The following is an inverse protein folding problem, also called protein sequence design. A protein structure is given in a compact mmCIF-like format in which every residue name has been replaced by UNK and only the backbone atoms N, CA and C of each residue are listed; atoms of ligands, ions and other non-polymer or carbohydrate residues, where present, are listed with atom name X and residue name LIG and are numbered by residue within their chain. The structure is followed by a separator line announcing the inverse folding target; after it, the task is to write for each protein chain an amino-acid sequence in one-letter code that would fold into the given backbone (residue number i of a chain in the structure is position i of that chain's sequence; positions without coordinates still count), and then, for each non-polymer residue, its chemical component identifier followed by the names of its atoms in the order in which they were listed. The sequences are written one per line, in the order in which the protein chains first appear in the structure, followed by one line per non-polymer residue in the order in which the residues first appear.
data_IF_187131979135
#
_entry.id   IF_187131979135
#
_cell.length_a   1.000
_cell.length_b   1.000
_cell.length_c   1.000
_cell.angle_alpha   90.00
_cell.angle_beta   90.00
_cell.angle_gamma   90.00
#
_symmetry.space_group_name_H-M   'P 1'
#
loop_
_entity.id
_entity.type
_entity.pdbx_description
1 polymer ?
#
# COMPACT_ATOMS: atom_id res chain seq x y z
N UNK A 1 -72.97 -36.75 -32.38
CA UNK A 1 -73.69 -35.37 -31.54
C UNK A 1 -72.64 -35.22 -30.33
N UNK A 2 -72.80 -33.74 -30.16
CA UNK A 2 -72.02 -33.00 -29.05
C UNK A 2 -73.09 -32.99 -28.00
N UNK A 3 -72.73 -33.23 -26.71
CA UNK A 3 -72.70 -32.63 -26.00
C UNK A 3 -71.83 -32.37 -24.74
N UNK A 4 -70.75 -30.92 -24.52
CA UNK A 4 -70.67 -30.40 -23.47
C UNK A 4 -69.54 -31.14 -22.52
N UNK A 5 -68.62 -30.95 -22.40
CA UNK A 5 -67.77 -30.94 -21.59
C UNK A 5 -67.58 -29.17 -20.31
N UNK A 6 -67.59 -29.40 -19.34
CA UNK A 6 -67.21 -28.61 -18.05
C UNK A 6 -65.57 -28.91 -17.28
N UNK A 7 -64.69 -27.70 -17.37
CA UNK A 7 -63.40 -28.43 -16.85
C UNK A 7 -63.44 -28.34 -15.34
N UNK A 8 -62.98 -29.30 -15.03
CA UNK A 8 -62.84 -29.57 -13.77
C UNK A 8 -61.72 -28.61 -13.65
N UNK A 9 -61.20 -28.30 -12.16
CA UNK A 9 -60.39 -26.90 -11.98
C UNK A 9 -59.18 -28.53 -11.20
N UNK A 10 -57.85 -28.11 -12.02
CA UNK A 10 -56.65 -28.96 -11.88
C UNK A 10 -56.42 -28.58 -10.48
N UNK A 11 -56.36 -29.48 -9.05
CA UNK A 11 -55.29 -29.38 -7.95
C UNK A 11 -53.84 -29.22 -8.47
N UNK A 12 -53.28 -27.89 -8.18
CA UNK A 12 -51.91 -27.47 -8.20
C UNK A 12 -51.58 -28.11 -6.97
N UNK A 13 -50.37 -29.07 -6.69
CA UNK A 13 -49.67 -29.08 -5.75
C UNK A 13 -48.90 -27.55 -5.37
N UNK A 14 -48.67 -27.33 -3.80
CA UNK A 14 -48.15 -25.98 -3.16
C UNK A 14 -46.43 -26.18 -3.78
N UNK A 15 -46.36 -25.42 -4.35
CA UNK A 15 -45.28 -24.65 -4.85
C UNK A 15 -44.43 -24.39 -3.67
N UNK A 16 -43.40 -24.39 -3.81
CA UNK A 16 -42.01 -23.55 -2.65
C UNK A 16 -42.24 -22.05 -2.55
N UNK A 17 -42.53 -21.99 -1.02
CA UNK A 17 -42.37 -20.45 -0.59
C UNK A 17 -41.26 -19.70 -1.03
N UNK A 18 -41.42 -18.78 -2.45
CA UNK A 18 -40.20 -17.45 -2.13
C UNK A 18 -40.45 -16.85 -1.34
N UNK A 19 -39.62 -17.10 0.09
CA UNK A 19 -39.73 -16.10 0.87
C UNK A 19 -38.55 -14.80 0.08
N UNK A 20 -39.20 -13.66 1.27
CA UNK A 20 -38.88 -12.68 0.64
C UNK A 20 -37.42 -12.39 0.30
N UNK A 21 -36.65 -11.67 -0.65
CA UNK A 21 -35.54 -11.09 -0.45
C UNK A 21 -35.26 -10.62 0.51
N UNK A 22 -34.54 -11.28 2.19
CA UNK A 22 -34.32 -10.77 3.42
C UNK A 22 -32.95 -9.64 2.48
N UNK A 23 -32.96 -8.32 2.83
CA UNK A 23 -32.41 -7.10 2.67
C UNK A 23 -30.90 -7.91 3.31
N UNK A 24 -30.32 -7.74 2.06
CA UNK A 24 -28.42 -7.99 2.64
C UNK A 24 -27.94 -7.36 3.58
N UNK A 25 -27.42 -7.59 4.13
CA UNK A 25 -26.49 -6.28 4.26
C UNK A 25 -25.81 -4.95 3.60
N UNK A 26 -26.01 -4.10 3.97
CA UNK A 26 -25.84 -2.41 3.98
C UNK A 26 -24.36 -2.71 2.46
N UNK A 27 -24.26 -2.03 1.63
CA UNK A 27 -23.08 -1.82 1.09
C UNK A 27 -22.16 -1.14 1.67
N UNK A 28 -21.06 -1.45 2.09
CA UNK A 28 -19.81 -0.93 2.56
C UNK A 28 -20.06 0.65 2.17
N UNK A 29 -19.97 1.84 3.60
CA UNK A 29 -19.81 3.30 3.06
C UNK A 29 -19.04 3.54 2.38
N UNK A 30 -19.20 4.53 1.26
CA UNK A 30 -18.57 4.78 -0.04
C UNK A 30 -17.32 5.24 0.41
N UNK A 31 -16.25 4.02 -0.48
CA UNK A 31 -14.63 4.39 -0.62
C UNK A 31 -14.31 5.82 -1.52
N UNK A 32 -15.70 6.52 -1.37
CA UNK A 32 -15.36 7.77 -1.72
C UNK A 32 -14.79 9.05 -1.04
N UNK A 33 -14.22 10.14 -1.98
CA UNK A 33 -13.72 11.56 -1.37
C UNK A 33 -15.12 12.08 -0.12
N UNK A 34 -15.09 12.69 0.69
CA UNK A 34 -16.09 13.40 1.43
C UNK A 34 -16.77 13.78 -0.07
N UNK A 35 -17.88 14.79 0.60
CA UNK A 35 -18.94 15.74 -0.34
C UNK A 35 -18.08 17.01 0.48
N UNK A 36 -17.66 17.39 -0.67
CA UNK A 36 -15.97 18.20 -0.54
C UNK A 36 -14.94 18.03 -1.16
N UNK A 37 -13.97 18.50 -2.35
CA UNK A 37 -13.04 18.27 -3.27
C UNK A 37 -12.08 18.05 -1.82
N UNK A 38 -10.99 16.91 -2.19
CA UNK A 38 -10.25 16.58 -1.41
C UNK A 38 -9.32 18.01 -1.86
N UNK A 39 -7.83 18.25 -1.44
CA UNK A 39 -7.27 17.93 0.12
C UNK A 39 -8.11 19.10 1.05
N UNK A 40 -8.94 18.43 1.74
CA UNK A 40 -8.80 19.26 3.55
C UNK A 40 -7.45 19.84 4.09
N UNK A 41 -7.58 20.94 4.40
CA UNK A 41 -6.56 21.30 4.95
C UNK A 41 -6.90 23.08 5.87
N UNK A 42 -6.06 22.85 6.79
CA UNK A 42 -6.30 24.24 8.14
C UNK A 42 -7.11 25.18 7.49
N UNK A 43 -8.37 25.76 7.75
CA UNK A 43 -9.41 26.95 7.39
C UNK A 43 -10.48 26.38 6.74
N UNK A 44 -10.47 25.42 5.91
CA UNK A 44 -11.49 24.89 5.80
C UNK A 44 -12.83 24.54 6.26
N UNK A 45 -14.11 24.47 6.22
CA UNK A 45 -15.47 24.09 6.81
C UNK A 45 -15.98 23.63 6.10
N UNK A 46 -16.70 22.58 6.87
CA UNK A 46 -17.98 22.00 6.42
C UNK A 46 -18.21 20.29 6.51
N UNK A 47 -19.02 19.89 5.72
CA UNK A 47 -19.59 18.09 6.21
C UNK A 47 -18.28 17.07 6.01
N UNK A 48 -17.47 17.83 4.92
CA UNK A 48 -16.32 16.75 4.90
C UNK A 48 -15.14 16.74 5.99
N UNK A 49 -14.74 18.09 6.77
CA UNK A 49 -14.62 18.52 7.91
C UNK A 49 -15.00 17.11 8.89
N UNK A 50 -16.10 17.84 9.39
CA UNK A 50 -16.51 16.79 10.43
C UNK A 50 -16.92 14.97 9.95
N UNK A 51 -16.99 14.82 8.67
CA UNK A 51 -16.58 13.13 8.94
C UNK A 51 -15.01 12.93 9.08
N UNK A 52 -14.10 13.71 8.32
CA UNK A 52 -12.39 13.88 8.97
C UNK A 52 -12.27 13.62 10.39
N UNK A 53 -13.00 14.34 11.52
CA UNK A 53 -13.22 14.21 12.30
C UNK A 53 -13.56 13.04 12.98
N UNK A 54 -14.74 12.73 12.39
CA UNK A 54 -15.81 11.82 13.30
C UNK A 54 -14.56 10.57 12.91
N UNK A 55 -13.94 10.14 12.01
CA UNK A 55 -13.12 9.00 11.59
C UNK A 55 -11.86 9.29 12.30
N UNK A 56 -10.99 10.31 12.68
CA UNK A 56 -10.10 10.50 13.85
C UNK A 56 -10.73 9.88 14.92
N UNK A 57 -11.98 10.58 15.48
CA UNK A 57 -12.45 10.00 16.61
C UNK A 57 -12.55 8.07 16.79
N UNK A 58 -13.30 8.10 15.46
CA UNK A 58 -13.63 6.82 15.74
C UNK A 58 -12.17 5.81 16.13
N UNK A 59 -10.93 6.15 15.04
CA UNK A 59 -9.68 6.01 15.57
C UNK A 59 -8.87 6.04 16.29
N UNK A 60 -9.75 6.37 17.57
CA UNK A 60 -9.00 7.11 18.79
C UNK A 60 -7.42 7.64 18.58
N UNK A 61 -8.11 8.70 17.41
CA UNK A 61 -6.69 9.47 17.39
C UNK A 61 -6.87 10.86 18.26
N UNK A 62 -6.11 10.95 19.16
CA UNK A 62 -6.65 12.42 19.86
C UNK A 62 -6.82 13.81 19.05
N UNK A 63 -8.42 14.53 19.07
CA UNK A 63 -8.25 15.67 18.35
C UNK A 63 -8.67 16.47 19.68
N UNK A 64 -7.80 17.55 19.61
CA UNK A 64 -7.99 18.67 20.39
C UNK A 64 -9.47 19.59 20.20
N UNK A 65 -10.49 20.35 21.03
CA UNK A 65 -11.46 20.67 21.04
C UNK A 65 -11.33 21.53 19.59
N UNK A 66 -11.45 21.52 18.59
CA UNK A 66 -12.14 22.20 17.22
C UNK A 66 -13.75 22.27 17.41
N UNK A 67 -14.27 23.35 16.88
CA UNK A 67 -15.34 23.06 16.63
C UNK A 67 -15.53 22.33 15.82
N UNK A 68 -16.88 21.07 15.76
CA UNK A 68 -17.47 20.27 14.76
C UNK A 68 -17.96 20.77 13.31
N UNK A 69 -16.93 20.60 11.92
CA UNK A 69 -17.04 20.53 10.71
C UNK A 69 -15.62 21.71 10.37
N UNK A 70 -14.73 22.27 11.41
CA UNK A 70 -13.76 23.70 11.38
C UNK A 70 -12.26 22.86 11.46
N UNK A 71 -11.56 23.14 10.31
CA UNK A 71 -10.35 22.76 10.33
C UNK A 71 -9.13 23.70 10.78
N UNK A 72 -9.03 23.51 12.35
CA UNK A 72 -8.13 24.56 12.96
C UNK A 72 -7.19 23.70 13.63
N UNK A 73 -6.09 23.92 14.45
CA UNK A 73 -4.70 23.75 15.15
C UNK A 73 -5.24 22.03 15.45
N UNK A 74 -6.33 22.09 16.27
CA UNK A 74 -6.93 20.41 16.86
C UNK A 74 -7.08 19.72 15.86
N UNK A 75 -7.59 19.35 14.61
CA UNK A 75 -7.80 18.50 13.36
C UNK A 75 -6.46 18.12 12.73
N UNK A 76 -5.74 19.83 12.58
CA UNK A 76 -4.13 19.64 12.00
C UNK A 76 -3.35 18.98 12.74
N UNK A 77 -3.11 18.99 14.09
CA UNK A 77 -2.50 18.22 15.04
C UNK A 77 -3.07 16.56 14.85
N UNK A 78 -4.27 16.43 14.81
CA UNK A 78 -4.85 14.90 15.06
C UNK A 78 -4.71 14.35 13.59
N UNK A 79 -4.45 15.03 12.35
CA UNK A 79 -4.12 14.70 11.41
C UNK A 79 -2.77 14.49 10.73
N UNK A 80 -2.10 15.19 11.73
CA UNK A 80 -0.42 15.04 11.67
C UNK A 80 -0.18 14.17 12.22
N UNK A 81 -0.90 13.53 13.66
CA UNK A 81 -0.50 12.49 14.30
C UNK A 81 -0.87 11.18 13.61
N UNK A 82 -2.19 11.37 13.13
CA UNK A 82 -3.11 10.23 11.89
C UNK A 82 -1.59 9.84 11.24
N UNK A 83 -1.10 10.79 10.18
CA UNK A 83 -0.14 10.20 9.35
C UNK A 83 1.17 9.99 9.76
N UNK A 84 1.81 10.44 11.18
CA UNK A 84 2.51 9.66 11.87
C UNK A 84 2.32 8.27 11.83
N UNK A 85 1.19 7.92 12.61
CA UNK A 85 1.12 6.98 12.84
C UNK A 85 1.08 5.72 11.70
N UNK A 86 0.57 6.16 10.93
CA UNK A 86 0.26 5.47 9.37
C UNK A 86 1.52 5.04 8.46
N UNK A 87 2.94 5.98 8.68
CA UNK A 87 3.72 5.80 8.41
C UNK A 87 3.81 6.96 6.75
N UNK A 88 2.23 8.17 6.48
CA UNK A 88 2.58 8.73 5.60
C UNK A 88 3.53 9.66 5.46
N UNK A 89 3.85 10.88 4.70
CA UNK A 89 4.11 12.31 4.56
C UNK A 89 3.06 12.75 5.80
N UNK A 90 3.97 13.61 6.94
CA UNK A 90 3.26 14.52 7.95
C UNK A 90 3.31 15.73 6.96
N UNK A 91 1.89 16.12 6.70
CA UNK A 91 2.17 17.92 5.98
C UNK A 91 0.91 18.05 6.51
N UNK A 92 0.04 17.62 7.70
CA UNK A 92 -0.59 18.03 8.03
C UNK A 92 -2.25 18.36 7.38
N UNK A 93 -2.70 18.08 5.99
CA UNK A 93 -3.49 18.22 4.84
C UNK A 93 -3.98 16.60 4.85
N UNK A 94 -5.86 17.10 4.81
CA UNK A 94 -6.10 15.51 4.37
C UNK A 94 -6.23 15.27 3.33
N UNK A 95 -5.22 14.74 2.29
CA UNK A 95 -5.22 14.59 0.77
C UNK A 95 -5.83 13.06 0.37
N UNK A 96 -5.63 12.87 -0.98
CA UNK A 96 -6.26 11.55 -1.25
C UNK A 96 -5.77 10.40 -0.63
N UNK A 97 -4.15 10.41 -0.28
CA UNK A 97 -3.80 9.58 0.52
C UNK A 97 -4.44 9.34 1.69
N UNK A 98 -4.22 10.52 2.44
CA UNK A 98 -4.46 10.85 3.76
C UNK A 98 -6.05 10.09 4.22
N UNK A 99 -7.12 10.31 3.31
CA UNK A 99 -8.16 10.23 3.15
C UNK A 99 -8.71 8.54 3.17
N UNK A 100 -7.61 7.84 2.02
CA UNK A 100 -7.80 6.85 2.05
C UNK A 100 -7.31 5.60 3.14
N UNK A 101 -6.28 5.59 4.15
CA UNK A 101 -5.67 5.58 4.95
C UNK A 101 -6.68 5.48 6.12
N UNK A 102 -7.55 6.72 6.14
CA UNK A 102 -8.24 7.10 7.27
C UNK A 102 -9.64 6.11 7.33
N UNK A 103 -10.15 5.56 5.85
CA UNK A 103 -11.15 4.73 5.32
C UNK A 103 -10.92 3.35 5.43
N UNK A 104 -9.49 2.86 5.14
CA UNK A 104 -8.94 1.76 5.25
C UNK A 104 -8.65 1.38 6.90
N UNK A 105 -8.34 2.15 7.17
CA UNK A 105 -8.19 2.06 9.37
C UNK A 105 -9.89 1.70 9.91
N UNK A 106 -10.61 2.22 8.98
CA UNK A 106 -12.19 2.35 9.34
C UNK A 106 -12.35 0.74 9.55
N UNK A 107 -11.69 -0.18 8.77
CA UNK A 107 -12.50 -1.98 8.62
C UNK A 107 -11.76 -2.82 9.39
N UNK A 108 -12.61 -3.46 10.54
CA UNK A 108 -12.21 -4.60 11.28
C UNK A 108 -12.24 -6.01 10.23
N UNK A 109 -11.75 -7.01 10.77
CA UNK A 109 -12.14 -8.28 10.35
C UNK A 109 -12.95 -8.92 10.46
N UNK A 110 -14.11 -8.92 9.53
CA UNK A 110 -15.36 -9.44 9.82
C UNK A 110 -16.44 -8.51 9.96
N UNK A 111 -16.39 -7.14 9.40
CA UNK A 111 -17.09 -5.82 9.07
C UNK A 111 -17.82 -6.29 6.99
N UNK A 112 -17.01 -7.00 6.72
CA UNK A 112 -17.66 -7.08 5.64
C UNK A 112 -16.75 -8.41 4.66
N UNK A 113 -17.13 -8.98 3.61
CA UNK A 113 -16.55 -10.31 3.07
C UNK A 113 -15.75 -9.60 2.18
N UNK A 114 -14.52 -10.52 2.40
CA UNK A 114 -13.24 -10.08 1.76
C UNK A 114 -13.26 -11.00 0.23
N UNK A 115 -12.88 -10.74 -1.06
CA UNK A 115 -12.72 -11.50 -2.35
C UNK A 115 -11.60 -10.69 -3.12
N UNK A 116 -11.46 -11.30 -4.00
CA UNK A 116 -11.14 -10.78 -5.25
C UNK A 116 -11.63 -10.18 -6.39
N UNK A 117 -11.52 -8.73 -6.26
CA UNK A 117 -12.52 -8.30 -7.09
C UNK A 117 -11.31 -6.75 -8.00
N UNK A 118 -11.84 -5.90 -9.03
CA UNK A 118 -11.33 -5.14 -9.26
C UNK A 118 -12.00 -3.65 -8.98
N UNK A 119 -11.82 -2.72 -8.35
CA UNK A 119 -10.20 -2.69 -7.73
C UNK A 119 -10.00 -3.49 -6.46
N UNK A 120 -9.41 -3.51 -5.99
CA UNK A 120 -9.02 -4.57 -4.98
C UNK A 120 -9.37 -4.03 -3.58
N UNK A 121 -9.69 -5.08 -2.73
CA UNK A 121 -10.46 -4.34 -1.59
C UNK A 121 -9.16 -4.03 -0.73
N UNK A 122 -8.79 -3.06 0.15
CA UNK A 122 -7.86 -2.57 1.07
C UNK A 122 -8.18 -2.19 2.62
N UNK A 123 -7.69 -2.50 3.60
CA UNK A 123 -7.69 -1.63 4.67
C UNK A 123 -7.39 -2.86 5.67
N UNK A 124 -7.07 -2.07 6.91
CA UNK A 124 -6.95 -3.03 8.52
C UNK A 124 -7.64 -4.02 8.04
N UNK A 125 -8.51 -4.82 8.09
CA UNK A 125 -9.10 -5.98 7.99
C UNK A 125 -8.42 -6.91 6.81
N UNK A 126 -7.96 -6.62 5.39
CA UNK A 126 -7.43 -7.46 4.76
C UNK A 126 -5.73 -7.30 5.21
N UNK A 127 -5.13 -6.43 6.18
CA UNK A 127 -4.04 -7.23 6.66
C UNK A 127 -4.17 -8.00 7.64
N UNK A 128 -5.25 -7.65 8.24
CA UNK A 128 -5.58 -8.84 9.65
C UNK A 128 -5.99 -10.07 9.16
N UNK A 129 -6.52 -10.20 7.74
CA UNK A 129 -6.74 -11.66 6.95
C UNK A 129 -5.24 -12.07 6.75
N UNK A 130 -4.26 -11.41 6.29
CA UNK A 130 -2.74 -11.59 5.51
C UNK A 130 -1.95 -12.25 6.81
N UNK A 131 -1.86 -11.49 7.89
CA UNK A 131 -1.43 -12.34 9.28
C UNK A 131 -1.61 -13.33 9.85
N UNK A 132 -2.78 -13.67 10.32
CA UNK A 132 -3.46 -15.11 10.35
C UNK A 132 -3.20 -15.89 9.24
N UNK A 133 -3.36 -15.47 7.83
CA UNK A 133 -3.07 -17.04 6.93
C UNK A 133 -1.45 -16.51 7.02
N UNK A 134 -0.59 -16.26 7.35
CA UNK A 134 0.83 -16.46 7.06
C UNK A 134 1.46 -17.07 8.66
N UNK A 135 0.72 -16.47 9.72
CA UNK A 135 1.02 -17.10 10.90
C UNK A 135 0.45 -18.57 10.98
N UNK A 136 -0.71 -18.95 10.10
CA UNK A 136 -0.99 -19.95 9.83
C UNK A 136 0.04 -21.13 8.81
N UNK A 137 0.94 -20.45 8.36
CA UNK A 137 1.55 -20.74 6.94
C UNK A 137 1.26 -20.83 5.91
N UNK A 138 0.17 -20.09 5.57
CA UNK A 138 0.02 -20.26 4.03
C UNK A 138 0.80 -18.80 3.28
N UNK A 139 0.86 -18.79 2.44
CA UNK A 139 1.11 -17.74 2.20
C UNK A 139 0.58 -16.22 1.06
N UNK A 140 0.87 -15.38 1.74
CA UNK A 140 -0.79 -14.10 1.55
C UNK A 140 0.56 -13.26 0.39
N UNK A 141 1.97 -13.54 0.50
CA UNK A 141 2.71 -12.55 0.04
C UNK A 141 2.78 -11.43 1.17
N UNK A 142 3.23 -9.81 0.86
CA UNK A 142 3.53 -9.18 1.80
C UNK A 142 2.49 -8.39 2.60
N UNK A 143 2.26 -8.66 3.90
CA UNK A 143 1.18 -7.61 4.81
C UNK A 143 1.18 -6.57 4.30
N UNK A 144 0.59 -6.05 3.17
CA UNK A 144 0.05 -4.59 2.34
C UNK A 144 -0.98 -4.41 2.94
N UNK A 145 -2.60 -5.01 3.39
CA UNK A 145 -3.39 -5.20 3.20
C UNK A 145 -4.11 -4.46 2.20
N UNK A 146 -3.69 -5.52 1.24
CA UNK A 146 -4.26 -5.31 -0.06
C UNK A 146 -4.81 -6.85 -0.69
N UNK A 147 -6.18 -6.64 -0.57
CA UNK A 147 -6.74 -8.53 -1.16
C UNK A 147 -6.22 -8.61 -2.73
N UNK A 148 -4.99 -9.09 -3.16
CA UNK A 148 -4.42 -9.20 -4.29
C UNK A 148 -4.65 -11.30 -4.71
N UNK A 149 -3.91 -11.09 -6.23
CA UNK A 149 -4.33 -12.90 -5.90
C UNK A 149 -3.46 -13.78 -5.17
N UNK A 150 -2.62 -13.29 -4.39
CA UNK A 150 -1.51 -14.03 -3.61
C UNK A 150 -2.56 -14.45 -2.22
N UNK A 151 -3.25 -13.17 -1.56
CA UNK A 151 -3.98 -13.18 -0.69
C UNK A 151 -5.54 -14.48 -0.85
N UNK A 152 -5.73 -14.06 -2.02
CA UNK A 152 -6.78 -14.92 -2.32
C UNK A 152 -6.64 -16.52 -2.43
N UNK A 153 -5.53 -16.82 -3.23
CA UNK A 153 -4.86 -17.74 -3.10
C UNK A 153 -4.55 -18.56 -1.93
N UNK A 154 -3.82 -18.12 -1.29
CA UNK A 154 -3.90 -18.52 0.34
C UNK A 154 -5.26 -18.55 0.73
N UNK A 155 -6.19 -18.03 0.92
CA UNK A 155 -7.68 -18.20 1.80
C UNK A 155 -7.96 -19.51 0.77
N UNK A 156 -7.82 -19.39 -0.18
CA UNK A 156 -8.49 -20.48 -1.09
C UNK A 156 -7.84 -22.11 -0.37
N UNK A 157 -6.40 -21.95 -0.19
CA UNK A 157 -5.88 -22.91 0.11
C UNK A 157 -5.92 -23.15 2.02
N UNK A 158 -6.51 -22.13 2.58
CA UNK A 158 -6.96 -22.13 4.30
C UNK A 158 -8.44 -23.23 4.04
N UNK A 159 -9.09 -22.86 2.68
CA UNK A 159 -10.44 -23.80 3.08
C UNK A 159 -10.63 -25.16 2.30
N UNK A 160 -9.76 -25.34 1.37
CA UNK A 160 -9.43 -26.29 1.29
C UNK A 160 -8.76 -27.00 2.59
N UNK A 161 -8.18 -27.13 3.54
CA UNK A 161 -7.20 -27.60 4.44
C UNK A 161 -8.07 -27.26 4.96
N UNK A 162 -9.13 -26.65 5.79
CA UNK A 162 -10.25 -26.94 6.85
C UNK A 162 -11.16 -28.09 6.39
N UNK A 163 -11.69 -27.99 5.14
CA UNK A 163 -12.88 -28.16 4.88
C UNK A 163 -14.18 -27.39 4.33
N UNK A 164 -13.88 -26.42 4.08
CA UNK A 164 -14.83 -25.66 3.62
C UNK A 164 -14.58 -25.28 1.91
N UNK A 165 -15.94 -24.69 1.70
CA UNK A 165 -15.61 -24.90 0.30
C UNK A 165 -14.75 -23.60 -0.37
N UNK A 166 -13.62 -23.73 -1.36
CA UNK A 166 -12.75 -22.87 -1.72
C UNK A 166 -12.86 -21.85 -3.07
N UNK A 167 -14.01 -21.03 -1.73
CA UNK A 167 -14.64 -19.84 -2.86
C UNK A 167 -13.51 -18.48 -2.95
N UNK A 168 -12.24 -19.06 -2.41
CA UNK A 168 -11.53 -17.30 -1.67
C UNK A 168 -12.34 -16.22 -1.51
N UNK A 169 -13.24 -16.64 -0.59
CA UNK A 169 -14.40 -15.62 0.10
C UNK A 169 -14.11 -15.46 1.85
N UNK A 170 -13.83 -15.04 2.07
CA UNK A 170 -14.03 -14.55 3.45
C UNK A 170 -15.40 -14.18 4.04
N UNK A 171 -16.20 -15.24 4.09
CA UNK A 171 -17.40 -14.78 4.75
C UNK A 171 -17.66 -15.51 6.39
N UNK A 172 -18.54 -15.31 6.93
CA UNK A 172 -18.85 -15.54 8.26
C UNK A 172 -18.06 -17.36 8.76
N UNK A 173 -18.44 -17.94 7.82
CA UNK A 173 -18.01 -19.48 8.17
C UNK A 173 -16.45 -19.02 8.19
N UNK A 174 -15.80 -18.65 7.02
CA UNK A 174 -14.08 -19.28 7.41
C UNK A 174 -13.36 -18.51 8.05
N UNK A 175 -14.36 -17.22 8.56
CA UNK A 175 -13.96 -16.22 9.71
C UNK A 175 -14.29 -16.94 10.84
N UNK A 176 -15.15 -17.46 11.45
CA UNK A 176 -15.29 -18.65 12.35
C UNK A 176 -14.20 -19.48 12.46
N UNK A 177 -13.82 -20.45 11.45
CA UNK A 177 -12.83 -21.20 11.34
C UNK A 177 -11.50 -20.88 11.39
N UNK A 178 -11.50 -19.71 10.38
CA UNK A 178 -9.94 -18.74 11.16
C UNK A 178 -10.01 -18.47 12.23
N UNK A 179 -10.92 -17.87 13.56
CA UNK A 179 -10.74 -17.28 14.53
C UNK A 179 -10.08 -18.72 15.49
N UNK A 180 -10.84 -20.20 14.99
CA UNK A 180 -10.61 -21.26 16.16
C UNK A 180 -9.44 -21.88 15.75
N UNK A 181 -8.83 -21.63 14.54
CA UNK A 181 -7.38 -22.12 14.45
C UNK A 181 -6.45 -21.58 15.00
N UNK A 182 -5.56 -22.06 16.30
CA UNK A 182 -4.51 -21.24 16.46
C UNK A 182 -3.13 -21.81 16.32
N UNK A 183 -2.44 -20.69 15.66
CA UNK A 183 -1.15 -20.48 15.29
C UNK A 183 0.01 -22.07 16.03
N UNK A 184 0.27 -22.92 15.93
CA UNK A 184 1.35 -23.58 16.12
C UNK A 184 2.82 -23.24 16.63
N UNK A 185 3.22 -22.05 15.85
CA UNK A 185 4.46 -20.92 16.03
C UNK A 185 4.33 -20.20 16.35
N UNK A 186 5.09 -19.74 17.65
CA UNK A 186 5.45 -18.10 17.66
C UNK A 186 6.33 -17.59 16.89
N UNK A 187 6.99 -17.81 16.55
CA UNK A 187 8.01 -16.93 15.19
C UNK A 187 7.32 -16.31 14.44
N UNK A 188 7.40 -15.03 14.00
CA UNK A 188 6.48 -14.76 13.21
C UNK A 188 7.22 -13.88 11.89
N UNK A 189 8.13 -14.98 11.77
CA UNK A 189 9.06 -14.94 10.36
C UNK A 189 8.12 -15.53 9.58
N UNK A 190 7.31 -13.89 9.16
CA UNK A 190 6.39 -13.85 7.89
C UNK A 190 6.99 -14.71 6.49
N UNK A 191 6.49 -15.61 5.49
CA UNK A 191 7.00 -16.54 4.52
C UNK A 191 7.17 -15.18 3.70
N UNK A 192 6.84 -14.28 3.62
CA UNK A 192 7.01 -13.31 2.63
C UNK A 192 8.62 -12.95 2.94
N UNK A 193 8.87 -12.66 3.99
CA UNK A 193 10.36 -11.71 4.57
C UNK A 193 10.99 -12.95 3.99
N UNK A 194 11.18 -14.07 4.45
CA UNK A 194 12.19 -15.03 4.05
C UNK A 194 12.50 -15.26 2.60
N UNK A 195 11.42 -15.09 1.71
CA UNK A 195 11.57 -15.28 0.00
C UNK A 195 11.65 -13.72 0.09
N UNK A 196 11.69 -12.47 0.57
CA UNK A 196 12.58 -11.32 -0.57
C UNK A 196 13.93 -11.30 0.29
N UNK A 197 14.20 -12.13 1.31
CA UNK A 197 15.34 -12.66 1.21
C UNK A 197 16.57 -13.03 0.61
N UNK A 198 15.51 -14.88 0.33
CA UNK A 198 15.75 -15.52 -0.99
C UNK A 198 16.26 -15.36 -1.77
N UNK A 199 15.22 -14.12 -2.31
CA UNK A 199 15.18 -13.46 -3.52
C UNK A 199 16.15 -13.08 -3.74
N UNK A 200 16.31 -11.75 -2.75
CA UNK A 200 17.83 -11.18 -2.96
C UNK A 200 18.79 -11.86 -3.00
N UNK A 201 19.58 -13.08 -2.04
CA UNK A 201 20.09 -13.88 -2.20
C UNK A 201 20.62 -14.79 -3.53
N UNK A 202 19.40 -15.01 -4.10
CA UNK A 202 19.32 -15.75 -5.43
C UNK A 202 19.64 -14.29 -6.67
N UNK A 203 19.51 -13.33 -6.00
CA UNK A 203 19.22 -12.30 -7.31
C UNK A 203 21.01 -12.21 -7.64
N UNK A 204 20.95 -11.99 -9.01
CA UNK A 204 22.37 -11.43 -9.95
C UNK A 204 23.21 -10.29 -8.70
N UNK A 205 24.59 -10.35 -8.45
CA UNK A 205 24.92 -9.55 -7.93
C UNK A 205 26.01 -8.61 -9.01
N UNK A 206 24.65 -8.25 -9.86
CA UNK A 206 25.50 -6.92 -10.81
C UNK A 206 24.27 -6.19 -11.27
N UNK A 207 24.31 -5.13 -11.94
CA UNK A 207 22.92 -4.28 -12.72
C UNK A 207 22.50 -4.55 -14.21
N UNK A 208 24.02 -5.51 -14.56
CA UNK A 208 23.87 -5.98 -15.93
C UNK A 208 22.63 -6.79 -16.41
N UNK A 209 21.59 -6.24 -17.18
CA UNK A 209 20.74 -7.06 -17.84
C UNK A 209 19.32 -6.43 -16.37
N UNK A 210 19.64 -5.89 -15.54
CA UNK A 210 18.57 -5.58 -14.38
C UNK A 210 17.52 -4.48 -15.32
N UNK A 211 16.32 -4.58 -14.40
CA UNK A 211 15.46 -3.86 -15.00
C UNK A 211 14.42 -3.51 -14.08
N UNK A 212 15.13 -1.68 -13.92
CA UNK A 212 14.96 -0.67 -13.13
C UNK A 212 13.70 0.05 -12.97
N UNK A 213 13.12 0.32 -12.51
CA UNK A 213 12.06 1.73 -12.62
C UNK A 213 12.71 2.65 -12.01
N UNK A 214 12.92 3.92 -12.86
CA UNK A 214 13.03 5.20 -12.26
C UNK A 214 11.67 6.05 -12.03
N UNK A 215 11.43 6.74 -10.82
CA UNK A 215 10.19 7.18 -10.64
C UNK A 215 10.59 8.87 -10.52
N UNK A 216 10.04 9.69 -10.73
CA UNK A 216 9.73 11.01 -10.47
C UNK A 216 8.12 11.35 -9.92
N UNK A 217 8.24 12.43 -9.34
CA UNK A 217 6.64 13.12 -9.46
C UNK A 217 7.13 14.86 -9.85
N UNK A 218 7.93 14.84 -10.60
CA UNK A 218 8.33 15.99 -11.60
C UNK A 218 9.01 17.48 -11.22
N UNK A 219 10.02 17.59 -12.12
CA UNK A 219 10.83 19.09 -11.59
C UNK A 219 12.70 18.49 -11.59
N UNK A 220 12.69 17.77 -11.97
CA UNK A 220 13.87 16.98 -11.32
C UNK A 220 14.50 15.99 -12.90
N UNK A 221 14.13 16.34 -13.92
CA UNK A 221 14.39 16.23 -15.40
C UNK A 221 15.63 15.82 -15.64
N UNK A 222 16.47 16.30 -15.23
CA UNK A 222 17.99 16.89 -14.89
C UNK A 222 18.94 15.89 -14.43
N UNK A 223 17.82 15.40 -12.95
CA UNK A 223 18.68 14.69 -12.12
C UNK A 223 18.31 12.92 -13.03
N UNK A 224 17.08 13.03 -13.29
CA UNK A 224 16.59 11.71 -13.69
C UNK A 224 17.38 11.50 -14.81
N UNK A 225 17.75 11.90 -15.86
CA UNK A 225 18.06 11.87 -16.99
C UNK A 225 19.75 11.36 -16.90
N UNK A 226 20.45 11.98 -15.83
CA UNK A 226 21.81 11.98 -15.77
C UNK A 226 21.46 10.48 -15.08
N UNK A 227 20.90 10.20 -14.11
CA UNK A 227 20.68 9.18 -13.52
C UNK A 227 20.28 7.46 -14.39
N UNK A 228 19.36 8.07 -15.51
CA UNK A 228 19.33 7.27 -16.29
C UNK A 228 20.08 6.46 -17.04
N UNK A 229 21.27 8.13 -17.97
CA UNK A 229 21.95 7.74 -18.63
C UNK A 229 23.34 6.32 -17.53
N UNK A 230 23.78 7.14 -16.28
CA UNK A 230 24.55 6.50 -15.55
C UNK A 230 24.45 4.64 -15.30
N UNK A 231 22.55 4.72 -14.99
CA UNK A 231 22.26 3.27 -14.99
C UNK A 231 22.34 2.13 -15.98
N UNK A 232 22.62 3.04 -17.39
CA UNK A 232 22.70 1.93 -18.80
C UNK A 232 23.72 1.54 -18.82
N UNK A 233 24.55 3.06 -18.59
CA UNK A 233 26.89 2.79 -18.70
C UNK A 233 27.23 1.39 -17.80
N UNK A 234 26.08 1.17 -16.56
CA UNK A 234 26.24 -0.04 -15.80
C UNK A 234 25.48 -1.22 -16.49
N UNK A 235 24.71 -1.26 -17.70
CA UNK A 235 24.34 -2.39 -18.40
C UNK A 235 23.01 -2.59 -17.77
N UNK A 236 22.19 -1.50 -16.60
CA UNK A 236 20.67 -2.10 -16.69
C UNK A 236 19.90 -1.59 -17.22
N UNK A 237 18.58 -1.94 -17.77
CA UNK A 237 17.32 -1.84 -18.44
C UNK A 237 16.66 -1.33 -17.26
N UNK A 238 16.34 0.45 -17.98
CA UNK A 238 16.34 1.69 -17.47
C UNK A 238 14.36 1.86 -17.44
N UNK A 239 13.44 1.59 -16.97
CA UNK A 239 12.15 1.93 -17.31
C UNK A 239 11.47 3.50 -16.18
N UNK A 240 11.05 4.35 -17.46
CA UNK A 240 10.80 5.41 -16.72
C UNK A 240 9.73 5.60 -16.19
N UNK A 241 9.07 6.09 -14.89
CA UNK A 241 7.97 6.03 -14.24
C UNK A 241 7.58 7.32 -13.94
N UNK A 242 6.36 7.93 -14.69
CA UNK A 242 6.18 9.43 -14.66
C UNK A 242 4.51 9.74 -14.71
N UNK A 243 4.71 9.75 -13.46
CA UNK A 243 3.28 9.83 -12.64
C UNK A 243 3.26 11.26 -11.39
N UNK A 244 2.29 11.54 -11.02
CA UNK A 244 2.21 12.59 -9.56
C UNK A 244 1.74 11.15 -8.98
N UNK A 245 0.78 10.70 -9.12
CA UNK A 245 0.11 10.13 -8.52
C UNK A 245 0.99 8.67 -8.13
N UNK A 246 1.25 8.20 -6.54
CA UNK A 246 2.24 6.95 -6.85
C UNK A 246 1.97 5.49 -6.71
N UNK A 247 0.31 5.50 -6.65
CA UNK A 247 -0.14 4.04 -7.36
C UNK A 247 0.11 3.82 -8.40
N UNK A 248 -0.42 4.72 -9.21
CA UNK A 248 -0.36 4.69 -10.81
C UNK A 248 1.05 4.42 -10.88
N UNK A 249 2.39 4.89 -9.98
CA UNK A 249 3.90 4.81 -10.63
C UNK A 249 4.01 3.22 -10.20
N UNK A 250 3.31 2.72 -8.87
CA UNK A 250 3.40 1.22 -8.51
C UNK A 250 2.92 0.66 -9.42
N UNK A 251 1.47 0.85 -10.30
CA UNK A 251 1.34 -0.16 -11.35
C UNK A 251 2.17 -0.11 -12.43
N UNK A 252 2.74 0.64 -12.99
CA UNK A 252 3.56 1.00 -14.51
C UNK A 252 5.11 0.00 -13.95
N UNK A 253 5.08 0.19 -12.64
CA UNK A 253 6.33 -0.71 -12.15
C UNK A 253 6.41 -2.29 -12.35
N UNK A 254 4.84 -2.19 -11.19
CA UNK A 254 4.37 -3.82 -10.89
C UNK A 254 4.10 -3.71 -12.79
N UNK A 255 3.44 -3.78 -13.93
CA UNK A 255 3.99 -4.49 -15.17
C UNK A 255 4.30 -4.27 -15.94
N UNK A 256 5.64 -3.02 -15.34
CA UNK A 256 6.99 -3.46 -16.11
C UNK A 256 7.85 -5.00 -16.15
N UNK A 257 7.95 -5.21 -14.71
CA UNK A 257 7.69 -6.31 -14.16
C UNK A 257 9.83 -6.46 -13.75
N UNK A 258 9.60 -4.56 -13.12
CA UNK A 258 11.10 -4.47 -12.66
C UNK A 258 11.68 -5.20 -11.69
N UNK A 259 12.72 -5.16 -11.45
CA UNK A 259 13.75 -5.95 -10.01
C UNK A 259 13.70 -4.70 -8.97
N UNK A 260 13.40 -3.74 -9.27
CA UNK A 260 14.14 -2.78 -8.00
C UNK A 260 13.27 -1.10 -8.63
N UNK A 261 12.89 -0.63 -7.64
CA UNK A 261 11.86 0.70 -7.93
C UNK A 261 12.58 1.86 -7.07
N UNK A 262 13.10 2.92 -7.84
CA UNK A 262 13.65 4.07 -7.24
C UNK A 262 13.10 5.36 -7.75
N UNK A 263 12.07 6.13 -7.01
CA UNK A 263 11.34 6.91 -7.12
C UNK A 263 12.32 8.28 -6.38
N UNK A 264 12.29 9.61 -7.10
CA UNK A 264 12.84 10.47 -6.52
C UNK A 264 12.39 11.90 -6.39
N UNK A 265 12.45 12.62 -5.51
CA UNK A 265 11.72 13.74 -5.15
C UNK A 265 12.20 14.86 -4.56
N UNK A 266 11.72 15.97 -4.87
CA UNK A 266 12.79 17.19 -4.25
C UNK A 266 11.66 17.77 -3.50
N UNK A 267 12.88 18.02 -1.97
CA UNK A 267 12.33 19.29 -0.75
C UNK A 267 12.87 20.47 -1.18
N UNK A 268 12.13 21.19 -1.32
CA UNK A 268 12.88 22.88 -2.43
C UNK A 268 13.22 23.46 -0.93
N UNK A 269 12.80 23.03 0.16
CA UNK A 269 13.27 24.16 1.63
C UNK A 269 13.88 23.23 2.36
N UNK A 270 13.68 22.07 2.60
CA UNK A 270 14.12 21.55 3.52
C UNK A 270 16.17 20.96 3.04
N UNK A 271 16.75 21.41 3.57
CA UNK A 271 18.18 20.63 3.40
C UNK A 271 18.68 19.08 4.13
N UNK A 272 18.65 18.14 3.40
CA UNK A 272 19.36 17.05 3.53
C UNK A 272 18.58 15.71 2.16
N UNK A 273 19.11 14.58 2.48
CA UNK A 273 18.95 13.64 1.59
C UNK A 273 18.06 12.56 2.58
N UNK A 274 16.89 12.18 2.29
CA UNK A 274 16.50 10.93 3.63
C UNK A 274 15.74 9.96 2.22
N UNK A 275 15.88 8.41 2.63
CA UNK A 275 15.15 7.70 1.84
C UNK A 275 13.84 6.75 2.36
N UNK A 276 12.72 6.88 1.58
CA UNK A 276 11.76 6.10 2.46
C UNK A 276 11.46 4.41 1.73
N UNK A 277 11.21 3.57 2.48
CA UNK A 277 10.96 2.25 2.12
C UNK A 277 9.69 1.95 2.79
N UNK A 278 8.97 0.63 2.12
CA UNK A 278 8.39 0.10 2.71
C UNK A 278 8.00 -0.48 4.37
N UNK A 279 7.76 0.01 5.12
CA UNK A 279 6.97 -0.62 6.59
C UNK A 279 5.83 -0.11 7.18
N UNK A 280 4.89 -1.14 7.46
CA UNK A 280 3.30 -1.47 7.68
C UNK A 280 3.20 -2.42 7.71
N UNK A 281 1.63 -2.58 8.72
CA UNK A 281 1.25 -3.51 9.24
C UNK A 281 2.30 -4.45 10.00
N UNK A 282 3.26 -4.53 10.58
CA UNK A 282 4.30 -5.11 10.86
C UNK A 282 4.67 -6.04 10.08
N UNK A 283 5.01 -5.55 8.73
CA UNK A 283 5.87 -5.69 7.66
C UNK A 283 7.03 -4.88 7.46
N UNK A 284 8.36 -5.37 7.14
CA UNK A 284 9.38 -4.30 6.35
C UNK A 284 9.94 -4.76 5.32
N UNK A 285 9.90 -3.86 4.57
CA UNK A 285 10.75 -4.45 3.26
C UNK A 285 12.35 -4.64 3.59
N UNK A 286 13.15 -5.63 3.73
CA UNK A 286 14.40 -5.76 4.13
C UNK A 286 15.20 -5.20 3.03
N UNK A 287 14.71 -5.55 2.07
CA UNK A 287 15.37 -4.96 0.30
C UNK A 287 15.50 -3.45 0.40
N UNK A 288 14.23 -2.94 0.57
CA UNK A 288 13.57 -1.25 0.39
C UNK A 288 14.72 -0.81 1.53
N UNK A 289 14.50 -1.37 2.76
CA UNK A 289 15.33 -0.87 4.01
C UNK A 289 16.74 -0.37 3.51
N UNK A 290 17.62 -1.62 3.36
CA UNK A 290 19.23 -1.86 2.65
C UNK A 290 18.83 -0.52 1.32
N UNK A 291 18.10 -0.73 0.86
CA UNK A 291 18.39 0.30 -0.42
C UNK A 291 18.48 1.80 0.17
N UNK A 292 17.32 1.89 1.06
CA UNK A 292 17.27 3.46 1.16
C UNK A 292 18.28 3.76 2.33
N UNK A 293 18.77 2.67 3.29
CA UNK A 293 20.73 3.25 3.77
C UNK A 293 21.18 3.53 2.92
N UNK A 294 21.68 3.17 1.60
CA UNK A 294 22.71 3.20 0.61
C UNK A 294 22.31 4.31 0.11
N UNK A 295 21.20 4.94 -0.14
CA UNK A 295 20.52 5.88 -1.21
C UNK A 295 20.84 7.10 -0.20
N UNK A 296 20.54 7.59 1.02
CA UNK A 296 20.18 8.53 1.76
C UNK A 296 21.65 8.85 2.19
N UNK A 297 22.81 7.82 2.44
CA UNK A 297 23.89 7.79 2.78
C UNK A 297 24.89 8.26 1.83
N UNK A 298 24.82 7.71 0.61
CA UNK A 298 25.70 8.35 -0.29
C UNK A 298 25.01 9.25 -1.39
N UNK A 299 24.04 9.49 -1.09
CA UNK A 299 23.16 10.94 -1.96
C UNK A 299 23.11 12.54 -0.66
N UNK A 300 23.50 12.19 0.51
CA UNK A 300 23.65 12.99 1.76
C UNK A 300 25.11 13.79 1.35
N UNK A 301 26.06 12.77 1.08
CA UNK A 301 27.29 12.73 0.81
C UNK A 301 27.88 13.94 -0.67
N UNK A 302 27.07 13.19 -1.57
CA UNK A 302 27.00 13.72 -2.79
C UNK A 302 26.71 15.12 -2.49
N UNK A 303 25.81 15.13 -2.34
CA UNK A 303 24.90 16.98 -2.13
C UNK A 303 25.80 17.32 -1.61
N UNK A 304 26.49 17.11 -0.30
CA UNK A 304 26.94 17.73 0.81
C UNK A 304 26.29 18.21 2.33
N UNK A 305 24.79 17.84 1.91
CA UNK A 305 24.55 17.93 3.29
C UNK A 305 24.06 16.86 4.18
N UNK A 306 23.11 17.33 5.40
CA UNK A 306 22.81 15.75 6.03
C UNK A 306 22.44 14.84 5.76
N UNK A 307 22.70 13.79 6.11
CA UNK A 307 21.92 12.45 5.83
C UNK A 307 20.18 12.43 6.94
N UNK A 308 19.59 12.07 5.79
CA UNK A 308 18.07 12.13 6.82
C UNK A 308 17.03 11.27 7.01
N UNK A 309 18.09 9.76 7.23
CA UNK A 309 18.15 8.64 7.51
C UNK A 309 17.13 7.98 6.38
N UNK A 310 17.15 6.55 7.03
CA UNK A 310 16.11 5.26 5.91
C UNK A 310 15.40 5.83 6.98
N UNK A 311 13.76 5.63 6.08
CA UNK A 311 12.58 5.59 7.33
C UNK A 311 11.55 4.71 6.44
N UNK A 312 11.06 4.00 7.73
CA UNK A 312 10.27 3.09 7.27
C UNK A 312 8.80 3.80 7.04
N UNK A 313 7.97 3.91 6.02
CA UNK A 313 6.72 4.80 5.49
C UNK A 313 5.73 3.60 4.64
N UNK A 314 4.42 3.99 5.03
CA UNK A 314 2.99 3.11 4.06
C UNK A 314 2.81 3.97 3.10
N UNK A 315 3.45 4.84 1.96
CA UNK A 315 3.29 5.48 0.99
C UNK A 315 2.56 4.67 0.23
N UNK A 316 2.16 4.96 -0.80
CA UNK A 316 1.30 4.27 -1.64
C UNK A 316 2.11 3.24 -2.83
N UNK A 317 3.21 4.09 -2.99
CA UNK A 317 3.96 3.52 -4.55
C UNK A 317 5.03 2.26 -3.95
N UNK A 318 5.27 2.75 -2.38
CA UNK A 318 6.14 1.43 -1.51
C UNK A 318 5.50 0.83 -0.98
N UNK A 319 3.84 0.66 -1.01
CA UNK A 319 3.08 -0.52 -0.71
C UNK A 319 2.68 -1.13 -1.67
N UNK A 320 2.14 -0.18 -2.82
CA UNK A 320 1.53 -0.97 -3.60
C UNK A 320 2.56 -1.80 -4.94
N UNK A 321 4.26 -1.48 -4.45
CA UNK A 321 5.14 -2.26 -5.52
C UNK A 321 5.00 -3.50 -5.36
N UNK A 322 5.56 -4.23 -6.06
CA UNK A 322 5.85 -5.91 -5.53
C UNK A 322 7.78 -6.33 -5.66
N UNK A 323 7.98 -5.05 -6.05
CA UNK A 323 9.52 -5.07 -6.02
C UNK A 323 10.05 -4.34 -4.47
N UNK A 324 11.45 -4.55 -4.21
CA UNK A 324 12.28 -3.50 -3.36
C UNK A 324 12.02 -2.16 -4.24
N UNK A 325 11.20 -0.88 -3.24
CA UNK A 325 10.68 0.42 -3.60
C UNK A 325 11.78 0.99 -2.64
N UNK A 326 12.43 2.38 -2.98
CA UNK A 326 12.66 3.23 -2.32
C UNK A 326 11.96 4.72 -3.18
N UNK A 327 11.90 5.53 -2.12
CA UNK A 327 11.63 7.01 -1.97
C UNK A 327 12.86 7.81 -2.10
N UNK A 328 13.52 8.62 -2.52
CA UNK A 328 14.14 9.33 -2.51
C UNK A 328 14.03 11.12 -2.17
N UNK A 329 14.20 11.56 -1.27
CA UNK A 329 13.63 12.95 -0.86
C UNK A 329 15.07 13.88 -0.51
N UNK A 330 15.08 14.45 -1.82
CA UNK A 330 16.51 15.44 -1.71
C UNK A 330 16.12 16.86 -1.62
N UNK A 331 16.63 17.90 -0.88
CA UNK A 331 16.47 19.03 -0.80
C UNK A 331 18.02 19.71 -0.35
N UNK A 332 18.17 21.01 -0.42
CA UNK A 332 17.29 22.02 -1.39
C UNK A 332 17.25 22.17 -2.86
N UNK A 333 16.40 22.15 -3.77
CA UNK A 333 16.28 21.93 -4.95
C UNK A 333 17.48 22.99 -5.45
N UNK A 334 17.99 23.72 -5.19
CA UNK A 334 19.02 24.70 -5.71
C UNK A 334 20.58 23.62 -5.86
N UNK A 335 20.57 22.94 -4.98
CA UNK A 335 21.90 22.39 -4.41
C UNK A 335 21.59 20.90 -5.28
N UNK A 336 20.23 20.49 -5.20
CA UNK A 336 20.35 19.21 -6.18
C UNK A 336 20.42 19.43 -8.19
N UNK A 337 20.01 20.65 -8.48
CA UNK A 337 20.21 21.09 -9.49
C UNK A 337 21.84 21.46 -9.82
N UNK A 338 22.30 22.37 -9.23
CA UNK A 338 23.56 22.33 -9.12
C UNK A 338 24.73 21.20 -8.92
N UNK A 339 24.46 19.69 -8.10
CA UNK A 339 25.08 18.62 -8.21
C UNK A 339 24.25 17.71 -8.94
N UNK A 340 23.21 17.59 -9.67
CA UNK A 340 22.64 16.43 -10.66
C UNK A 340 23.52 15.29 -10.95
N UNK A 341 24.54 15.63 -11.46
CA UNK A 341 25.42 14.31 -12.13
C UNK A 341 26.10 13.82 -10.66
N UNK A 342 26.78 14.58 -10.04
CA UNK A 342 27.02 14.03 -8.77
C UNK A 342 26.14 13.28 -7.99
N UNK A 343 24.88 13.64 -7.64
CA UNK A 343 24.17 13.01 -6.92
C UNK A 343 23.62 11.42 -7.65
N UNK A 344 23.53 11.43 -9.26
CA UNK A 344 22.86 10.74 -10.04
C UNK A 344 24.00 9.02 -9.90
N UNK A 345 25.41 9.96 -9.98
CA UNK A 345 26.23 9.20 -9.71
C UNK A 345 26.00 8.29 -8.39
N UNK A 346 26.13 8.88 -7.29
CA UNK A 346 25.95 8.45 -5.86
C UNK A 346 24.91 7.45 -5.72
N UNK A 347 23.59 7.44 -6.81
CA UNK A 347 22.43 7.29 -6.66
C UNK A 347 22.73 5.56 -7.25
N UNK A 348 23.37 5.93 -8.56
CA UNK A 348 23.88 4.53 -9.65
C UNK A 348 24.94 3.83 -8.67
N UNK A 349 25.91 4.16 -7.94
CA UNK A 349 26.65 3.55 -6.57
C UNK A 349 25.79 2.77 -6.00
N UNK A 350 24.86 3.37 -4.92
CA UNK A 350 24.07 2.61 -4.01
C UNK A 350 23.14 1.81 -4.87
N UNK A 351 22.66 1.59 -6.01
CA UNK A 351 22.49 0.32 -6.85
C UNK A 351 23.31 -0.46 -6.84
N UNK A 352 23.83 -0.38 -7.41
CA UNK A 352 25.37 -1.23 -7.39
C UNK A 352 26.06 -1.93 -5.96
N UNK A 353 26.13 -1.25 -5.27
CA UNK A 353 26.32 -1.76 -3.46
C UNK A 353 25.07 -2.56 -3.43
N UNK A 354 23.78 -2.18 -3.16
CA UNK A 354 22.58 -3.19 -2.87
C UNK A 354 22.73 -4.26 -3.80
N UNK A 355 22.97 -4.05 -5.47
CA UNK A 355 22.77 -5.58 -5.55
C UNK A 355 23.82 -6.39 -5.63
N UNK A 356 25.06 -5.92 -5.41
CA UNK A 356 26.16 -6.81 -4.82
C UNK A 356 26.57 -7.45 -3.88
N UNK A 357 25.39 -6.34 -2.57
CA UNK A 357 25.61 -7.36 -1.28
C UNK A 357 23.86 -7.00 -0.97
N UNK A 358 23.11 -8.50 -1.11
CA UNK A 358 22.19 -8.84 -0.53
C UNK A 358 22.11 -8.35 1.35
N UNK A 359 21.20 -8.25 1.90
CA UNK A 359 20.89 -8.31 3.16
C UNK A 359 21.47 -9.49 3.93
N UNK A 360 21.69 -9.32 5.21
CA UNK A 360 21.85 -10.66 6.06
C UNK A 360 20.91 -11.36 6.37
#
# INVERSE_FOLDING_TARGET
EHPDADPVQGRRAPGPDRGRPGQGPAAPGAVGPPLGALPLAPGDEGAGVSDLQGRLRKLGVPTAPDPEGTFSSGTRAAVEAFQHRRGLRVDGVCGPQTWAALVEAGFGLGDRFLYHRRPMLRGDDVADLQRRLSSLGFDTGRVDGIFGDQTASALAEFQRNTGLPADAILGASTLRELRRVTPRHVDPQLVSMVRDRERMRQAPRTLLGRHIAVGEEGGIDPLVTALRRRLRSEGAVVVPVLHPDGSAQAEQANTAGVEVYLGLRVDPERAGCAAAYYAGYEYESAGGRRLAELVQALGAAALGVSAGGARGMSLAVLRETQMPAVVCEVGPAALVVQRSAALAQALAEALTAWAVTPPE
#
